data_IF_089427827971
#
_entry.id   IF_089427827971
#
_cell.length_a   1.000
_cell.length_b   1.000
_cell.length_c   1.000
_cell.angle_alpha   90.00
_cell.angle_beta   90.00
_cell.angle_gamma   90.00
#
_symmetry.space_group_name_H-M   'P 1'
#
loop_
_entity.id
_entity.type
_entity.pdbx_description
1 polymer ?
#
# COMPACT_ATOMS: atom_id res chain seq x y z
N UNK A 1 -6.78 -24.61 -16.98
CA UNK A 1 -7.03 -23.43 -17.43
C UNK A 1 -7.51 -22.51 -16.82
N UNK A 2 -7.25 -21.44 -16.44
CA UNK A 2 -7.32 -20.43 -15.75
C UNK A 2 -5.74 -18.99 -15.59
N UNK A 3 -5.89 -18.81 -16.33
CA UNK A 3 -4.67 -17.81 -17.10
C UNK A 3 -5.64 -16.36 -15.69
N UNK A 4 -4.86 -16.29 -14.59
CA UNK A 4 -5.59 -14.67 -14.21
C UNK A 4 -4.25 -13.76 -14.70
N UNK A 5 -4.86 -13.12 -15.39
CA UNK A 5 -4.23 -12.24 -16.53
C UNK A 5 -4.21 -10.84 -15.43
N UNK A 6 -3.22 -10.62 -14.91
CA UNK A 6 -2.61 -9.26 -14.09
C UNK A 6 -2.75 -8.49 -14.80
N UNK A 7 -3.74 -7.14 -15.06
CA UNK A 7 -3.85 -6.46 -15.56
C UNK A 7 -2.96 -5.25 -14.72
N UNK A 8 -1.82 -4.87 -14.70
CA UNK A 8 -0.94 -4.29 -13.71
C UNK A 8 0.41 -3.64 -14.33
N UNK A 9 0.25 -3.51 -15.77
CA UNK A 9 1.77 -2.88 -16.42
C UNK A 9 1.53 -2.46 -17.37
N UNK A 10 1.04 -1.26 -17.36
CA UNK A 10 1.11 -0.30 -18.65
C UNK A 10 1.12 0.89 -18.08
N UNK A 11 2.30 1.33 -17.74
CA UNK A 11 2.97 3.14 -17.72
C UNK A 11 4.24 2.97 -17.25
N UNK A 12 4.83 2.38 -18.36
CA UNK A 12 6.63 2.98 -18.23
C UNK A 12 6.43 3.71 -19.57
N UNK A 13 7.02 4.86 -18.60
CA UNK A 13 7.70 6.15 -19.50
C UNK A 13 8.71 5.92 -20.42
N UNK A 14 8.04 6.37 -21.58
CA UNK A 14 9.56 6.36 -22.79
C UNK A 14 10.61 7.21 -21.58
N UNK A 15 11.85 7.00 -21.01
CA UNK A 15 13.01 7.09 -20.87
C UNK A 15 13.16 8.35 -22.24
N UNK A 16 13.03 9.62 -21.90
CA UNK A 16 13.30 10.66 -22.94
C UNK A 16 14.61 10.76 -22.93
N UNK A 17 15.43 10.65 -23.93
CA UNK A 17 17.21 10.50 -24.10
C UNK A 17 17.25 12.10 -23.90
N UNK A 18 18.10 12.42 -22.94
CA UNK A 18 18.55 14.10 -23.22
C UNK A 18 19.55 14.05 -24.21
N UNK A 19 19.21 14.81 -25.33
CA UNK A 19 19.85 15.12 -26.30
C UNK A 19 20.57 16.95 -25.94
N UNK A 20 21.59 16.79 -25.58
CA UNK A 20 22.33 17.60 -25.11
C UNK A 20 22.24 18.63 -26.53
N UNK A 21 21.72 19.42 -26.34
CA UNK A 21 21.44 21.18 -27.77
C UNK A 21 22.46 21.46 -27.20
N UNK A 22 23.48 21.43 -28.13
CA UNK A 22 24.58 22.27 -28.36
C UNK A 22 24.36 23.27 -28.29
N UNK A 23 24.78 24.71 -27.16
CA UNK A 23 25.17 25.64 -27.41
C UNK A 23 26.40 26.41 -28.27
N UNK A 24 25.96 26.69 -29.67
CA UNK A 24 27.62 27.59 -30.25
C UNK A 24 27.67 28.48 -29.18
N UNK A 25 28.94 27.50 -28.35
CA UNK A 25 30.24 28.80 -27.84
C UNK A 25 30.64 29.27 -28.92
N UNK A 26 30.18 30.53 -29.70
CA UNK A 26 31.31 31.39 -30.44
C UNK A 26 32.89 31.44 -30.15
N UNK A 27 33.31 31.23 -31.19
CA UNK A 27 34.79 31.18 -30.81
C UNK A 27 35.27 32.30 -31.03
N UNK A 28 36.22 32.28 -29.36
CA UNK A 28 37.08 33.30 -29.17
C UNK A 28 38.23 33.61 -30.11
N UNK A 29 37.51 34.90 -30.84
CA UNK A 29 38.28 35.64 -31.68
C UNK A 29 39.99 35.59 -31.06
N UNK A 30 40.58 35.66 -31.34
CA UNK A 30 41.80 35.83 -31.24
C UNK A 30 42.01 37.26 -32.39
N UNK A 31 41.71 38.04 -31.56
CA UNK A 31 42.68 39.40 -32.42
C UNK A 31 43.66 39.31 -32.11
N UNK A 32 44.48 39.50 -33.17
CA UNK A 32 45.95 39.90 -33.09
C UNK A 32 46.31 41.08 -32.49
N UNK A 33 47.10 40.86 -31.42
CA UNK A 33 47.82 41.91 -30.60
C UNK A 33 48.79 42.18 -31.94
N UNK A 34 48.51 43.36 -32.93
CA UNK A 34 49.12 43.94 -33.40
C UNK A 34 49.52 45.15 -32.49
N UNK A 35 51.30 45.25 -31.62
CA UNK A 35 51.57 46.04 -30.95
C UNK A 35 51.79 47.05 -31.86
N UNK A 36 51.04 48.44 -31.52
CA UNK A 36 51.02 49.41 -32.05
C UNK A 36 52.98 49.93 -31.55
N UNK A 37 53.51 50.82 -32.76
CA UNK A 37 54.90 50.90 -33.27
C UNK A 37 55.00 52.38 -32.31
N UNK A 38 55.34 52.26 -30.84
CA UNK A 38 56.00 52.81 -30.14
C UNK A 38 56.75 54.66 -30.85
N UNK A 39 56.08 55.49 -31.34
CA UNK A 39 56.41 56.42 -31.91
C UNK A 39 57.05 57.48 -30.58
N UNK A 40 58.71 57.56 -30.01
CA UNK A 40 59.06 58.47 -29.12
C UNK A 40 58.31 59.84 -29.22
N UNK A 41 57.66 60.00 -28.46
CA UNK A 41 56.79 61.54 -28.18
C UNK A 41 57.52 62.05 -27.26
N UNK A 42 57.62 63.10 -26.95
CA UNK A 42 59.00 63.39 -26.06
C UNK A 42 58.27 63.90 -24.35
N UNK A 43 58.17 63.38 -23.47
CA UNK A 43 57.91 63.47 -21.90
C UNK A 43 58.33 64.78 -21.46
N UNK A 44 56.99 65.94 -22.11
CA UNK A 44 57.15 66.89 -21.39
C UNK A 44 56.52 66.91 -19.75
N UNK A 45 57.34 67.24 -18.89
CA UNK A 45 57.07 66.58 -17.34
C UNK A 45 56.17 68.36 -16.91
N UNK A 46 54.71 68.36 -17.04
CA UNK A 46 54.14 69.40 -16.32
C UNK A 46 53.53 69.11 -15.37
N UNK A 47 54.22 70.27 -13.88
CA UNK A 47 53.82 69.77 -13.15
C UNK A 47 52.26 70.24 -12.68
N UNK A 48 51.09 69.56 -12.48
CA UNK A 48 49.98 69.59 -12.49
C UNK A 48 49.80 70.26 -10.99
N UNK A 49 48.39 70.96 -10.61
CA UNK A 49 48.82 72.06 -9.56
C UNK A 49 48.10 70.86 -8.52
N UNK A 50 47.45 71.10 -7.28
CA UNK A 50 46.88 70.27 -6.68
C UNK A 50 45.39 70.52 -6.38
N UNK A 51 44.80 71.44 -7.20
CA UNK A 51 43.78 71.99 -7.93
C UNK A 51 42.93 71.17 -8.95
N UNK A 52 43.98 70.56 -9.86
CA UNK A 52 43.64 69.95 -11.09
C UNK A 52 43.59 68.26 -10.59
N UNK A 53 44.51 67.78 -9.37
CA UNK A 53 43.96 66.44 -9.24
C UNK A 53 42.57 66.30 -8.36
N UNK A 54 42.09 67.83 -7.82
CA UNK A 54 41.04 67.76 -7.09
C UNK A 54 39.84 67.62 -7.74
N UNK A 55 40.04 68.03 -9.66
CA UNK A 55 39.25 68.31 -10.12
C UNK A 55 38.89 67.04 -10.82
N UNK A 56 39.86 65.89 -11.37
CA UNK A 56 39.84 65.06 -11.77
C UNK A 56 39.34 63.32 -10.80
N UNK A 57 39.42 63.94 -9.25
CA UNK A 57 38.97 62.87 -8.29
C UNK A 57 37.46 63.73 -8.14
N UNK A 58 36.89 64.93 -8.78
CA UNK A 58 35.59 64.77 -8.78
C UNK A 58 34.37 64.16 -9.87
N UNK A 59 33.93 62.92 -9.03
CA UNK A 59 33.10 61.87 -9.83
C UNK A 59 31.92 62.79 -10.57
N UNK A 60 32.02 62.54 -11.69
CA UNK A 60 30.67 63.13 -12.23
C UNK A 60 29.33 63.07 -11.69
N UNK A 61 28.66 64.16 -11.35
CA UNK A 61 27.56 64.00 -10.97
C UNK A 61 26.51 62.70 -11.86
N UNK A 62 25.91 62.04 -11.06
CA UNK A 62 25.61 60.95 -12.13
C UNK A 62 24.41 61.42 -12.45
N UNK A 63 23.50 61.10 -13.46
CA UNK A 63 22.23 61.28 -13.83
C UNK A 63 21.10 60.82 -13.06
N UNK A 64 20.03 61.30 -12.66
CA UNK A 64 19.12 60.98 -11.99
C UNK A 64 18.43 60.02 -12.22
N UNK A 65 18.45 59.22 -13.52
CA UNK A 65 18.33 58.78 -14.31
C UNK A 65 19.05 57.21 -13.69
N UNK A 66 20.55 57.47 -13.87
CA UNK A 66 21.54 56.25 -13.57
C UNK A 66 21.56 55.95 -11.53
N UNK A 67 21.65 56.74 -11.25
CA UNK A 67 21.10 56.57 -9.68
C UNK A 67 20.10 56.30 -9.53
N UNK A 68 18.68 56.16 -10.23
CA UNK A 68 17.76 55.05 -10.05
C UNK A 68 18.14 53.81 -10.52
N UNK A 69 18.94 53.61 -12.07
CA UNK A 69 19.23 52.44 -12.37
C UNK A 69 20.68 51.67 -11.08
N UNK A 70 21.25 52.45 -10.43
CA UNK A 70 22.15 51.93 -9.11
C UNK A 70 21.12 51.27 -8.08
N UNK A 71 20.30 52.29 -7.61
CA UNK A 71 19.42 51.91 -6.76
C UNK A 71 18.53 50.52 -7.03
N UNK A 72 18.26 50.32 -8.10
CA UNK A 72 17.36 49.21 -8.45
C UNK A 72 18.31 47.87 -8.27
N UNK A 73 18.04 47.53 -7.20
CA UNK A 73 18.68 46.32 -6.28
C UNK A 73 17.93 45.25 -6.97
N UNK A 74 16.48 44.96 -7.33
CA UNK A 74 16.22 43.85 -7.77
C UNK A 74 16.15 43.26 -9.32
N UNK A 75 16.81 43.85 -9.68
CA UNK A 75 17.25 43.40 -11.57
C UNK A 75 16.12 42.50 -12.21
N UNK A 76 14.81 42.78 -11.53
CA UNK A 76 14.10 42.25 -12.09
C UNK A 76 13.74 43.54 -13.90
N UNK A 77 13.31 42.46 -14.56
CA UNK A 77 12.81 42.96 -15.84
C UNK A 77 11.84 43.99 -15.88
N UNK A 78 11.74 45.04 -16.25
CA UNK A 78 10.84 46.28 -16.49
C UNK A 78 9.38 46.03 -16.15
N UNK A 79 8.97 44.91 -16.92
CA UNK A 79 7.57 44.88 -17.02
C UNK A 79 7.18 43.90 -15.59
N UNK A 80 8.08 43.31 -15.48
CA UNK A 80 8.17 42.47 -13.69
C UNK A 80 7.87 43.09 -12.68
N UNK A 81 8.69 44.29 -12.43
CA UNK A 81 9.07 45.68 -11.70
C UNK A 81 8.14 46.09 -11.62
N UNK A 82 7.15 47.09 -12.93
CA UNK A 82 6.46 47.32 -12.96
C UNK A 82 5.03 46.80 -11.93
N UNK A 83 4.46 45.18 -12.79
CA UNK A 83 3.36 44.45 -12.40
C UNK A 83 3.60 44.16 -10.58
N UNK A 84 4.55 43.73 -10.55
CA UNK A 84 4.64 43.13 -8.87
C UNK A 84 5.26 44.43 -8.04
N UNK A 85 5.92 45.03 -7.79
CA UNK A 85 6.70 46.12 -7.07
C UNK A 85 5.80 47.44 -7.21
N UNK A 86 5.78 48.03 -8.34
CA UNK A 86 4.71 49.64 -8.80
C UNK A 86 3.44 48.99 -8.99
N UNK A 87 2.71 47.50 -8.74
CA UNK A 87 1.50 47.44 -8.87
C UNK A 87 1.16 48.23 -9.71
N UNK A 88 1.42 48.33 -10.95
CA UNK A 88 0.82 49.21 -12.16
C UNK A 88 0.29 48.30 -13.51
N UNK A 89 -1.11 48.53 -14.20
CA UNK A 89 -1.21 47.66 -15.21
C UNK A 89 -0.20 47.77 -16.04
N UNK A 90 0.45 46.93 -16.75
CA UNK A 90 1.50 46.68 -17.81
C UNK A 90 0.23 45.76 -18.93
N UNK A 91 0.99 46.23 -20.62
CA UNK A 91 -0.09 45.38 -21.27
C UNK A 91 0.41 44.01 -21.58
N UNK A 92 0.04 43.45 -22.16
CA UNK A 92 -0.62 42.39 -21.98
C UNK A 92 -0.52 41.93 -23.56
N UNK A 93 1.06 41.38 -23.48
CA UNK A 93 1.94 41.08 -25.03
C UNK A 93 1.84 39.34 -25.29
N UNK A 94 2.13 38.62 -24.55
CA UNK A 94 2.30 37.34 -24.93
C UNK A 94 1.07 36.04 -24.62
N UNK A 95 1.02 35.38 -25.75
CA UNK A 95 -0.37 34.73 -25.91
C UNK A 95 -0.80 33.96 -24.54
N UNK A 96 0.11 33.44 -23.80
CA UNK A 96 -0.05 33.34 -22.26
C UNK A 96 -0.95 34.27 -21.09
N UNK A 97 -0.47 35.57 -22.05
CA UNK A 97 -1.42 36.48 -20.46
C UNK A 97 -2.94 36.36 -21.04
N UNK A 98 -3.09 36.00 -22.66
CA UNK A 98 -4.65 35.80 -23.30
C UNK A 98 -5.58 34.65 -22.53
N UNK A 99 -5.18 33.87 -21.37
CA UNK A 99 -5.54 32.70 -20.76
C UNK A 99 -6.06 33.39 -19.97
N UNK A 100 -7.74 32.69 -20.05
CA UNK A 100 -8.70 33.20 -19.34
C UNK A 100 -8.53 33.30 -17.68
N UNK A 101 -7.80 32.38 -17.07
CA UNK A 101 -7.24 32.54 -15.96
C UNK A 101 -6.23 33.57 -15.31
N UNK A 102 -5.27 33.76 -16.35
CA UNK A 102 -4.46 35.09 -16.26
C UNK A 102 -5.34 36.48 -16.30
N UNK A 103 -6.06 36.53 -17.20
CA UNK A 103 -7.15 37.41 -17.58
C UNK A 103 -7.48 37.72 -16.55
N UNK A 104 -8.51 37.15 -15.65
CA UNK A 104 -8.95 37.23 -14.59
C UNK A 104 -8.33 37.10 -13.36
N UNK A 105 -7.24 36.81 -13.27
CA UNK A 105 -6.37 37.20 -12.15
C UNK A 105 -5.55 38.57 -12.38
N UNK A 106 -5.49 38.93 -13.36
CA UNK A 106 -4.93 40.29 -13.35
C UNK A 106 -6.08 41.31 -13.33
N UNK A 107 -7.38 41.13 -13.63
CA UNK A 107 -8.35 42.10 -13.84
C UNK A 107 -8.90 41.88 -11.72
N UNK A 108 -8.58 40.96 -11.22
CA UNK A 108 -8.45 40.96 -10.02
C UNK A 108 -7.80 41.97 -9.14
N UNK A 109 -6.47 42.16 -9.27
CA UNK A 109 -5.57 42.54 -9.10
C UNK A 109 -5.23 44.31 -9.41
N UNK A 110 -5.91 44.22 -10.74
CA UNK A 110 -5.94 45.89 -11.18
C UNK A 110 -7.52 46.70 -11.55
N UNK A 111 -8.21 46.14 -11.40
CA UNK A 111 -9.52 46.22 -11.37
C UNK A 111 -9.80 46.71 -13.16
N UNK A 112 -10.43 47.90 -12.97
CA UNK A 112 -10.93 48.55 -14.19
C UNK A 112 -9.31 49.34 -14.90
N UNK A 113 -8.46 49.93 -13.91
CA UNK A 113 -7.29 50.48 -14.80
C UNK A 113 -6.60 49.08 -15.24
N UNK A 114 -7.05 48.03 -15.61
CA UNK A 114 -6.43 46.97 -16.92
C UNK A 114 -7.24 47.45 -18.01
N UNK A 115 -8.16 48.27 -18.03
CA UNK A 115 -9.32 48.11 -18.79
C UNK A 115 -9.86 46.95 -19.77
N UNK A 116 -9.73 45.65 -19.13
CA UNK A 116 -10.31 44.27 -19.41
C UNK A 116 -12.46 44.51 -18.87
N UNK A 117 -12.57 44.01 -20.05
CA UNK A 117 -14.27 43.92 -20.18
C UNK A 117 -14.63 43.02 -18.46
N UNK A 118 -15.17 43.50 -17.38
CA UNK A 118 -15.53 42.40 -16.40
C UNK A 118 -16.31 41.36 -16.86
N UNK A 119 -16.85 41.27 -17.71
CA UNK A 119 -17.63 40.11 -18.04
C UNK A 119 -16.52 39.02 -18.15
N UNK A 120 -15.57 38.84 -18.26
CA UNK A 120 -14.56 37.71 -18.81
C UNK A 120 -14.51 36.63 -17.28
N UNK A 121 -14.87 37.56 -15.92
CA UNK A 121 -14.57 36.86 -14.50
C UNK A 121 -15.64 35.81 -14.61
N UNK A 122 -16.86 35.65 -15.68
CA UNK A 122 -17.86 34.90 -15.34
C UNK A 122 -18.05 34.19 -16.67
N UNK A 123 -18.34 32.41 -16.69
CA UNK A 123 -17.72 31.44 -17.48
C UNK A 123 -18.76 31.84 -18.73
N UNK A 124 -18.12 31.17 -19.75
CA UNK A 124 -19.37 31.29 -21.37
C UNK A 124 -20.89 30.61 -21.12
N UNK A 125 -21.42 31.13 -21.81
CA UNK A 125 -22.97 29.91 -22.03
C UNK A 125 -22.23 28.85 -22.33
N UNK A 126 -21.44 28.59 -22.75
CA UNK A 126 -21.29 26.87 -23.31
C UNK A 126 -20.78 26.22 -22.04
N UNK A 127 -19.51 27.09 -21.36
CA UNK A 127 -18.80 26.64 -20.19
C UNK A 127 -19.83 26.76 -18.75
N UNK A 128 -20.93 27.12 -18.91
CA UNK A 128 -22.08 27.25 -17.93
C UNK A 128 -22.67 25.43 -17.97
N UNK A 129 -23.46 25.89 -19.98
CA UNK A 129 -23.99 24.25 -19.44
C UNK A 129 -23.13 23.21 -19.93
N UNK A 130 -22.23 23.19 -19.21
CA UNK A 130 -21.00 21.91 -18.90
C UNK A 130 -20.65 21.79 -17.81
N UNK A 131 -20.45 22.91 -17.10
CA UNK A 131 -20.86 22.76 -16.05
C UNK A 131 -22.24 22.18 -15.23
N UNK A 132 -23.77 22.63 -15.67
CA UNK A 132 -24.38 22.27 -15.44
C UNK A 132 -24.68 20.99 -15.46
N UNK A 133 -24.21 20.55 -16.62
CA UNK A 133 -24.37 18.91 -17.41
C UNK A 133 -23.23 18.03 -16.34
N UNK A 134 -21.60 18.23 -15.94
CA UNK A 134 -21.24 18.09 -14.94
C UNK A 134 -21.86 17.90 -13.64
N UNK A 135 -22.54 18.73 -13.11
CA UNK A 135 -22.90 19.17 -11.51
C UNK A 135 -24.27 18.05 -11.89
N UNK A 136 -25.28 17.75 -13.08
CA UNK A 136 -25.93 16.47 -13.08
C UNK A 136 -25.65 15.41 -12.29
N UNK A 137 -24.42 14.80 -13.24
CA UNK A 137 -24.41 13.36 -14.07
C UNK A 137 -23.62 13.18 -12.39
N UNK A 138 -22.55 14.00 -12.22
CA UNK A 138 -21.82 13.53 -11.14
C UNK A 138 -22.40 13.99 -9.60
N UNK A 139 -22.82 14.99 -9.35
CA UNK A 139 -23.30 15.45 -8.39
C UNK A 139 -25.15 15.21 -7.70
N UNK A 140 -25.05 13.89 -7.21
CA UNK A 140 -26.87 14.09 -6.77
C UNK A 140 -27.10 14.91 -6.09
N UNK A 141 -28.51 14.82 -6.22
CA UNK A 141 -29.23 15.83 -5.17
C UNK A 141 -29.32 15.82 -4.24
N UNK A 142 -29.81 16.48 -3.40
CA UNK A 142 -29.64 16.76 -1.39
C UNK A 142 -30.91 15.23 -1.08
N UNK A 143 -31.77 15.22 -1.74
CA UNK A 143 -32.93 14.05 -2.09
C UNK A 143 -32.23 12.82 -1.90
N UNK A 144 -31.21 12.55 -2.62
CA UNK A 144 -30.88 11.52 -3.21
C UNK A 144 -29.89 10.62 -2.26
N UNK A 145 -29.22 11.90 -1.40
CA UNK A 145 -28.08 11.54 -0.85
C UNK A 145 -29.02 11.30 0.93
N UNK A 146 -29.67 11.95 0.87
CA UNK A 146 -30.70 11.41 2.22
C UNK A 146 -30.75 9.97 2.15
N UNK A 147 -31.81 9.86 1.07
CA UNK A 147 -32.14 8.37 0.96
C UNK A 147 -31.05 7.32 0.59
N UNK A 148 -30.05 7.56 0.20
CA UNK A 148 -28.88 6.55 0.08
C UNK A 148 -28.03 6.51 1.45
N UNK A 149 -27.99 7.70 2.43
CA UNK A 149 -27.99 7.27 3.83
C UNK A 149 -28.97 6.54 4.40
N UNK A 150 -30.25 6.72 4.25
CA UNK A 150 -31.05 5.86 5.13
C UNK A 150 -31.20 4.55 4.98
N UNK A 151 -30.71 4.14 3.06
CA UNK A 151 -30.57 3.09 2.60
C UNK A 151 -29.57 2.19 3.74
N UNK A 152 -28.85 2.63 3.75
CA UNK A 152 -27.32 2.21 4.03
C UNK A 152 -27.25 2.20 5.79
N UNK A 153 -27.63 2.91 6.38
CA UNK A 153 -28.72 2.46 7.82
C UNK A 153 -29.40 1.45 7.84
N UNK A 154 -30.29 1.41 7.68
CA UNK A 154 -30.94 0.18 7.52
C UNK A 154 -30.45 -1.24 7.28
N UNK A 155 -29.32 -0.88 5.96
CA UNK A 155 -29.04 -2.10 6.02
C UNK A 155 -27.86 -2.79 6.78
N UNK A 156 -27.08 -1.47 7.34
CA UNK A 156 -26.18 -1.72 8.22
C UNK A 156 -27.08 -2.14 9.99
N UNK A 157 -27.94 -1.78 9.77
CA UNK A 157 -29.29 -2.52 11.25
C UNK A 157 -29.48 -3.38 11.00
N UNK A 158 -30.13 -4.23 9.54
CA UNK A 158 -30.08 -5.75 9.59
C UNK A 158 -29.49 -6.78 9.84
N UNK A 159 -28.37 -6.02 9.01
CA UNK A 159 -26.68 -6.90 9.06
C UNK A 159 -26.19 -6.97 10.99
N UNK A 160 -26.70 -6.01 11.55
CA UNK A 160 -26.53 -6.23 13.17
C UNK A 160 -27.57 -6.97 13.62
N UNK A 161 -28.58 -6.58 13.30
CA UNK A 161 -29.95 -8.07 14.15
C UNK A 161 -29.62 -9.12 13.67
N UNK A 162 -28.87 -9.57 12.07
CA UNK A 162 -28.73 -10.81 11.81
C UNK A 162 -27.50 -11.28 12.61
N UNK A 163 -26.33 -11.04 12.27
CA UNK A 163 -25.13 -11.39 13.58
C UNK A 163 -25.57 -11.43 15.30
N UNK A 164 -26.50 -10.77 15.57
CA UNK A 164 -27.17 -10.62 17.29
C UNK A 164 -27.47 -11.88 17.07
N UNK A 165 -28.91 -12.45 16.30
CA UNK A 165 -29.28 -13.66 16.07
C UNK A 165 -28.63 -14.56 15.61
N UNK A 166 -27.54 -14.92 14.90
CA UNK A 166 -26.39 -15.87 14.52
C UNK A 166 -25.73 -16.49 16.16
N UNK A 167 -25.22 -15.12 16.79
CA UNK A 167 -24.65 -15.31 18.30
C UNK A 167 -25.85 -15.91 19.30
N UNK A 168 -26.97 -15.03 19.04
CA UNK A 168 -27.76 -15.85 20.62
C UNK A 168 -28.57 -17.16 20.11
N UNK A 169 -28.29 -17.82 18.69
CA UNK A 169 -28.09 -19.16 18.39
C UNK A 169 -27.29 -20.21 18.79
N UNK A 170 -25.77 -19.41 18.35
CA UNK A 170 -24.53 -20.12 18.84
C UNK A 170 -24.52 -20.61 20.28
N UNK A 171 -24.94 -19.16 21.34
CA UNK A 171 -25.38 -19.47 22.33
C UNK A 171 -25.42 -20.03 23.00
N UNK A 172 -26.84 -20.46 22.52
CA UNK A 172 -27.75 -21.23 23.06
C UNK A 172 -27.32 -22.58 22.57
N UNK A 173 -26.25 -22.99 22.25
CA UNK A 173 -25.61 -24.25 21.79
C UNK A 173 -24.45 -24.74 22.49
N UNK A 174 -24.02 -23.45 23.00
CA UNK A 174 -22.37 -22.98 23.51
C UNK A 174 -22.40 -24.44 24.80
N UNK A 175 -23.07 -24.66 25.61
CA UNK A 175 -23.32 -25.64 26.65
C UNK A 175 -23.04 -27.26 26.28
N UNK A 176 -23.98 -27.38 25.75
CA UNK A 176 -23.80 -28.70 24.36
C UNK A 176 -22.63 -28.81 24.01
N UNK A 177 -21.82 -27.60 23.42
CA UNK A 177 -20.17 -27.88 22.38
C UNK A 177 -19.33 -28.04 23.79
N UNK A 178 -19.43 -27.25 24.95
CA UNK A 178 -18.64 -27.66 26.49
C UNK A 178 -18.90 -28.95 26.37
N UNK A 179 -19.97 -29.68 26.66
CA UNK A 179 -20.47 -30.71 27.09
C UNK A 179 -19.89 -32.22 26.35
N UNK A 180 -20.08 -32.16 24.94
CA UNK A 180 -19.54 -32.75 23.93
C UNK A 180 -17.91 -32.41 23.76
N UNK A 181 -17.49 -31.29 23.86
CA UNK A 181 -15.90 -31.37 24.02
C UNK A 181 -15.04 -31.73 25.15
N UNK A 182 -15.83 -31.94 26.48
CA UNK A 182 -15.30 -32.45 27.64
C UNK A 182 -15.13 -34.21 27.90
N UNK A 183 -16.54 -34.66 27.26
CA UNK A 183 -17.26 -35.98 26.85
C UNK A 183 -15.71 -36.62 25.82
N UNK A 184 -14.76 -35.73 24.73
CA UNK A 184 -14.26 -36.33 24.63
C UNK A 184 -13.03 -36.34 24.88
N UNK A 185 -12.40 -35.71 25.87
CA UNK A 185 -11.24 -35.34 26.55
C UNK A 185 -11.35 -36.61 27.32
N UNK A 186 -12.59 -36.69 28.10
CA UNK A 186 -12.84 -38.27 28.96
C UNK A 186 -12.64 -39.34 28.43
N UNK A 187 -13.18 -39.31 27.24
CA UNK A 187 -12.84 -40.63 25.96
C UNK A 187 -11.58 -40.49 25.66
N UNK A 188 -10.93 -40.23 25.83
CA UNK A 188 -9.43 -40.13 25.21
C UNK A 188 -8.53 -40.67 26.30
N UNK A 189 -8.66 -39.81 27.46
CA UNK A 189 -8.14 -40.16 28.89
C UNK A 189 -8.43 -41.51 29.01
N UNK A 190 -10.09 -42.25 29.22
CA UNK A 190 -10.30 -43.61 29.52
C UNK A 190 -9.32 -44.71 28.55
N UNK A 191 -9.32 -44.27 27.34
CA UNK A 191 -8.43 -45.04 26.01
C UNK A 191 -7.25 -45.16 26.45
N UNK A 192 -6.60 -43.89 26.65
CA UNK A 192 -4.84 -44.05 26.84
C UNK A 192 -5.05 -44.65 28.12
N UNK A 193 -6.06 -44.63 29.47
CA UNK A 193 -5.37 -45.28 30.94
C UNK A 193 -6.17 -47.01 30.31
N UNK A 194 -6.52 -47.33 29.34
CA UNK A 194 -6.73 -48.79 29.15
C UNK A 194 -5.82 -49.30 28.04
N UNK A 195 -5.23 -48.67 27.45
CA UNK A 195 -3.85 -48.58 26.81
C UNK A 195 -2.63 -49.23 27.60
N UNK A 196 -2.54 -47.67 28.47
CA UNK A 196 -1.58 -48.19 29.71
C UNK A 196 -1.63 -49.86 30.65
N UNK A 197 -2.49 -49.61 30.92
CA UNK A 197 -3.21 -50.73 31.39
C UNK A 197 -2.77 -52.35 30.60
N UNK A 198 -3.32 -52.00 29.15
CA UNK A 198 -3.19 -53.08 28.58
C UNK A 198 -1.70 -53.23 28.26
N UNK A 199 -0.55 -52.60 27.94
CA UNK A 199 0.63 -52.54 27.81
C UNK A 199 1.15 -52.84 29.35
N UNK A 200 0.97 -52.54 30.39
CA UNK A 200 1.43 -52.89 31.73
C UNK A 200 1.16 -54.73 32.00
N UNK A 201 -0.10 -55.07 31.82
CA UNK A 201 -0.58 -56.31 31.85
C UNK A 201 0.21 -57.49 30.99
N UNK A 202 0.35 -56.87 29.78
CA UNK A 202 1.37 -57.47 28.77
C UNK A 202 2.92 -57.87 29.14
N UNK A 203 3.12 -56.75 29.40
CA UNK A 203 4.81 -56.74 30.34
C UNK A 203 4.77 -57.49 31.48
N UNK A 204 3.83 -57.72 32.26
CA UNK A 204 3.48 -58.53 33.85
C UNK A 204 3.65 -59.86 32.82
N UNK A 205 2.63 -60.40 32.32
CA UNK A 205 2.36 -61.62 31.77
C UNK A 205 3.87 -62.27 31.34
N UNK A 206 4.66 -61.49 30.38
CA UNK A 206 5.64 -61.83 29.62
C UNK A 206 6.62 -61.71 30.46
N UNK A 207 6.72 -61.26 31.30
CA UNK A 207 8.06 -61.43 32.95
C UNK A 207 7.80 -62.67 33.50
N UNK A 208 6.26 -62.92 33.89
CA UNK A 208 6.44 -63.92 34.33
C UNK A 208 6.62 -65.19 33.62
N UNK A 209 6.17 -65.21 32.52
CA UNK A 209 6.64 -66.50 31.43
C UNK A 209 8.29 -66.74 31.71
N UNK A 210 8.84 -65.62 31.29
CA UNK A 210 10.66 -65.47 31.57
C UNK A 210 11.05 -65.52 32.39
N UNK A 211 10.41 -65.01 33.72
CA UNK A 211 11.20 -65.21 34.74
C UNK A 211 11.97 -63.81 35.37
N UNK A 212 11.88 -63.56 34.60
CA UNK A 212 12.60 -62.01 34.90
C UNK A 212 12.68 -60.87 34.11
N UNK A 213 12.83 -59.55 34.73
CA UNK A 213 12.07 -58.03 34.19
C UNK A 213 12.92 -57.78 32.34
N UNK A 214 12.17 -57.82 31.55
CA UNK A 214 12.74 -57.17 30.38
C UNK A 214 12.01 -55.99 29.72
N UNK A 215 12.81 -55.13 29.11
CA UNK A 215 12.08 -53.99 28.81
C UNK A 215 11.09 -54.27 27.22
N UNK A 216 10.15 -53.40 27.24
CA UNK A 216 8.97 -54.02 26.04
C UNK A 216 10.09 -53.49 24.31
N UNK A 217 11.03 -53.12 24.49
CA UNK A 217 11.99 -52.62 23.45
C UNK A 217 12.72 -53.81 22.87
N UNK A 218 13.14 -55.28 23.63
CA UNK A 218 14.00 -55.62 23.63
C UNK A 218 13.36 -56.92 22.60
N UNK A 219 14.31 -57.33 21.56
CA UNK A 219 13.92 -58.31 20.99
C UNK A 219 13.55 -59.42 21.25
N UNK A 220 13.66 -59.95 22.14
CA UNK A 220 13.27 -61.12 23.04
C UNK A 220 11.87 -61.02 23.85
N UNK A 221 11.52 -59.66 24.29
CA UNK A 221 10.20 -59.47 24.31
C UNK A 221 9.38 -59.99 23.51
N UNK A 222 9.62 -59.32 22.14
CA UNK A 222 8.62 -59.59 21.09
C UNK A 222 8.15 -61.33 20.53
N UNK A 223 9.54 -61.91 20.45
CA UNK A 223 10.03 -63.29 20.79
C UNK A 223 8.65 -64.12 21.24
N UNK A 224 8.45 -63.57 22.39
CA UNK A 224 7.83 -64.42 23.85
C UNK A 224 6.84 -63.79 23.23
N UNK A 225 6.16 -62.70 22.75
CA UNK A 225 4.70 -62.07 22.63
C UNK A 225 4.18 -62.91 21.52
N UNK A 226 4.88 -63.43 20.48
CA UNK A 226 4.22 -64.42 19.53
C UNK A 226 4.36 -65.30 19.89
N UNK A 227 5.11 -66.25 20.63
CA UNK A 227 4.92 -67.65 21.03
C UNK A 227 3.62 -67.75 21.68
N UNK A 228 3.50 -66.78 22.59
CA UNK A 228 2.23 -66.76 23.88
C UNK A 228 1.38 -66.72 22.70
N UNK A 229 0.92 -65.57 21.52
CA UNK A 229 -0.14 -65.05 20.87
C UNK A 229 -0.61 -66.45 20.10
N UNK A 230 0.62 -67.44 19.49
CA UNK A 230 0.57 -68.51 18.41
C UNK A 230 -0.42 -69.68 20.16
N UNK A 231 0.19 -69.87 21.06
CA UNK A 231 -0.28 -70.35 21.90
C UNK A 231 -1.96 -70.22 21.84
N UNK A 232 -2.63 -68.71 22.48
CA UNK A 232 -3.70 -68.45 23.05
C UNK A 232 -4.79 -68.62 21.84
N UNK A 233 -4.25 -68.24 20.79
CA UNK A 233 -4.69 -68.74 19.05
C UNK A 233 -5.32 -70.34 19.23
N UNK A 234 -3.94 -70.96 19.14
CA UNK A 234 -4.15 -72.70 19.63
C UNK A 234 -5.56 -72.68 20.58
N UNK A 235 -5.41 -72.98 21.65
CA UNK A 235 -6.22 -72.49 22.88
C UNK A 235 -7.91 -72.12 22.60
N UNK A 236 -7.80 -71.03 21.93
CA UNK A 236 -9.07 -70.37 21.41
C UNK A 236 -9.93 -71.65 20.21
N UNK A 237 -9.29 -71.73 19.20
CA UNK A 237 -9.43 -72.56 18.01
C UNK A 237 -10.02 -74.09 19.08
N UNK A 238 -9.11 -74.51 19.76
CA UNK A 238 -10.23 -75.87 20.68
C UNK A 238 -11.18 -75.50 21.40
N UNK A 239 -11.33 -74.18 22.38
CA UNK A 239 -12.50 -73.86 22.69
C UNK A 239 -13.63 -73.68 22.05
N UNK A 240 -13.28 -73.02 21.01
CA UNK A 240 -14.23 -72.71 19.79
C UNK A 240 -15.00 -74.06 19.47
N UNK A 241 -13.93 -75.09 19.19
CA UNK A 241 -14.62 -76.25 18.59
C UNK A 241 -15.09 -76.89 19.59
N UNK A 242 -14.42 -76.80 20.35
CA UNK A 242 -15.46 -77.53 21.92
C UNK A 242 -16.75 -77.38 22.16
N UNK A 243 -17.03 -75.81 22.30
CA UNK A 243 -18.00 -75.08 22.25
C UNK A 243 -19.59 -75.73 20.93
N UNK A 244 -18.59 -75.87 19.80
CA UNK A 244 -19.60 -75.93 18.41
C UNK A 244 -19.79 -77.54 18.54
N UNK A 245 -18.79 -78.39 19.14
CA UNK A 245 -19.46 -80.18 19.75
C UNK A 245 -20.46 -79.68 20.98
N UNK A 246 -20.30 -79.06 21.84
CA UNK A 246 -21.44 -79.60 22.83
C UNK A 246 -22.98 -78.77 22.49
N UNK A 247 -22.35 -77.63 21.54
CA UNK A 247 -23.74 -77.27 21.10
C UNK A 247 -24.67 -78.03 19.69
N UNK A 248 -23.52 -78.91 19.08
CA UNK A 248 -23.88 -80.32 18.20
C UNK A 248 -24.74 -80.99 19.46
N UNK A 249 -24.12 -81.21 20.34
CA UNK A 249 -24.48 -82.59 21.43
C UNK A 249 -26.03 -82.05 22.01
N UNK A 250 -25.80 -80.54 22.46
CA UNK A 250 -27.38 -80.15 22.95
C UNK A 250 -28.59 -80.02 21.80
N UNK A 251 -28.03 -80.09 20.67
CA UNK A 251 -29.15 -80.22 19.69
C UNK A 251 -29.36 -81.88 19.44
N UNK A 252 -28.32 -82.19 19.18
CA UNK A 252 -28.77 -84.06 19.30
C UNK A 252 -30.07 -84.43 20.39
N UNK A 253 -29.69 -83.78 21.64
CA UNK A 253 -30.25 -84.37 23.19
C UNK A 253 -31.85 -83.57 22.96
N UNK A 254 -31.96 -82.80 22.34
CA UNK A 254 -33.47 -82.07 21.99
C UNK A 254 -33.97 -82.77 20.91
N UNK A 255 -32.97 -83.20 20.27
CA UNK A 255 -34.00 -84.35 19.20
C UNK A 255 -34.33 -85.55 19.94
N UNK A 256 -33.77 -85.97 20.46
CA UNK A 256 -33.91 -87.33 21.42
C UNK A 256 -34.91 -87.45 22.54
N UNK A 257 -35.29 -85.98 22.79
CA UNK A 257 -36.43 -85.70 23.61
C UNK A 257 -37.37 -85.47 23.47
N UNK A 258 -37.81 -85.27 21.65
CA UNK A 258 -38.26 -84.58 21.09
C UNK A 258 -39.61 -85.87 20.24
N UNK A 259 -39.24 -87.15 20.64
CA UNK A 259 -39.41 -88.14 20.14
C UNK A 259 -40.10 -89.08 21.16
#
# INVERSE_FOLDING_TARGET
MGSAVNVWKLCQFPSKHWTASRYNILPFRHLGTSLPKFATEKVETEVSTVDDILEDLRKPELSDQEILQKRFKARLPERIYRKHVLKQPVPIESKYDYERYRLRGYYARFGEESKLNPGICWPTKEEMAEIIKYDEIFEPTLQERIRNVESKRLEEEKHKKEVEAEVDKNMANLDKWISDYHAKIEKKEKKAEELKQQRERLVEEISEYLGYDIDPRDPRFKEAVEQRDKEKKKAMKLKKQQESYDKMIDKLRKIAESK
#
